data_IF_068259556014
#
_entry.id   IF_068259556014
#
_cell.length_a   1.000
_cell.length_b   1.000
_cell.length_c   1.000
_cell.angle_alpha   90.00
_cell.angle_beta   90.00
_cell.angle_gamma   90.00
#
_symmetry.space_group_name_H-M   'P 1'
#
loop_
_entity.id
_entity.type
_entity.pdbx_description
1 polymer ?
#
# COMPACT_ATOMS: atom_id res chain seq x y z
N UNK A 1 13.62 23.82 -0.66
CA UNK A 1 14.28 24.51 -0.19
C UNK A 1 13.79 26.00 -0.86
N UNK A 2 12.60 26.17 -2.01
CA UNK A 2 12.27 27.08 -2.57
C UNK A 2 13.14 27.30 -3.68
N UNK A 3 13.82 26.97 -4.18
CA UNK A 3 14.60 26.95 -5.22
C UNK A 3 14.60 25.74 -6.52
N UNK A 4 14.03 25.31 -6.50
CA UNK A 4 13.41 24.11 -7.41
C UNK A 4 12.35 24.21 -7.58
N UNK A 5 11.82 23.97 -8.70
CA UNK A 5 10.13 23.68 -9.03
C UNK A 5 10.12 22.23 -10.02
N UNK A 6 9.68 21.22 -9.45
CA UNK A 6 8.82 20.04 -10.37
C UNK A 6 7.66 20.38 -10.91
N UNK A 7 7.56 19.77 -12.28
CA UNK A 7 6.54 19.95 -12.77
C UNK A 7 6.02 18.64 -13.58
N UNK A 8 5.09 17.69 -13.02
CA UNK A 8 4.58 16.48 -14.07
C UNK A 8 3.44 17.19 -14.68
N UNK A 9 3.45 16.97 -15.81
CA UNK A 9 3.04 16.72 -17.59
C UNK A 9 2.17 15.82 -17.26
N UNK A 10 0.49 16.19 -17.34
CA UNK A 10 -0.12 15.03 -17.28
C UNK A 10 -0.95 14.67 -18.21
N UNK A 11 -1.02 15.87 -19.50
CA UNK A 11 -1.78 15.65 -20.75
C UNK A 11 -1.30 14.89 -22.15
N UNK A 12 -1.38 13.74 -21.72
CA UNK A 12 -1.41 12.60 -23.21
C UNK A 12 -1.80 13.13 -24.06
N UNK A 13 -1.63 12.69 -25.24
CA UNK A 13 -1.91 13.20 -26.80
C UNK A 13 -3.49 12.67 -27.13
N UNK A 14 -3.58 11.79 -26.53
CA UNK A 14 -5.29 10.85 -26.61
C UNK A 14 -6.39 11.66 -25.82
N UNK A 15 -6.08 12.49 -24.69
CA UNK A 15 -7.47 13.48 -23.84
C UNK A 15 -8.36 14.02 -24.32
N UNK A 16 -7.46 14.71 -24.93
CA UNK A 16 -8.20 16.42 -24.83
C UNK A 16 -8.37 17.41 -25.94
N UNK A 17 -7.61 17.59 -26.76
CA UNK A 17 -7.55 18.46 -28.23
C UNK A 17 -6.84 17.65 -28.98
N UNK A 18 -7.75 17.67 -30.28
CA UNK A 18 -6.70 17.65 -31.41
C UNK A 18 -6.12 18.53 -32.53
N UNK A 19 -5.81 19.57 -31.81
CA UNK A 19 -4.86 20.52 -31.86
C UNK A 19 -3.89 21.38 -30.91
N UNK A 20 -2.52 21.07 -31.87
CA UNK A 20 -1.42 21.39 -31.18
C UNK A 20 -0.08 20.07 -31.18
N UNK A 21 1.35 21.04 -30.94
CA UNK A 21 2.25 19.81 -31.15
C UNK A 21 1.89 19.08 -29.87
N UNK A 22 1.77 17.48 -30.11
CA UNK A 22 1.68 16.47 -28.92
C UNK A 22 2.80 16.66 -27.98
N UNK A 23 2.83 17.27 -26.47
CA UNK A 23 3.66 17.13 -25.53
C UNK A 23 3.74 15.46 -25.05
N UNK A 24 4.53 15.28 -24.96
CA UNK A 24 4.76 13.90 -24.03
C UNK A 24 4.57 13.96 -22.44
N UNK A 25 4.11 13.02 -22.08
CA UNK A 25 3.98 12.89 -20.38
C UNK A 25 5.36 12.80 -20.31
N UNK A 26 5.82 13.81 -19.33
CA UNK A 26 7.12 14.33 -18.84
C UNK A 26 7.12 14.77 -17.50
N UNK A 27 8.20 14.56 -16.98
CA UNK A 27 8.39 15.36 -15.69
C UNK A 27 9.35 16.51 -15.45
N UNK A 28 9.63 17.54 -15.02
CA UNK A 28 10.65 18.81 -15.56
C UNK A 28 10.71 19.24 -14.28
N UNK A 29 12.20 19.08 -14.04
CA UNK A 29 12.75 19.66 -13.25
C UNK A 29 12.87 21.63 -13.86
N UNK A 30 12.59 22.56 -12.97
CA UNK A 30 12.52 23.85 -12.98
C UNK A 30 13.55 24.40 -12.15
N UNK A 31 14.85 25.44 -12.73
CA UNK A 31 15.63 25.85 -11.32
C UNK A 31 14.52 27.67 -11.09
N UNK A 32 14.07 27.77 -9.84
CA UNK A 32 13.31 28.90 -10.14
C UNK A 32 14.13 30.20 -8.68
N UNK A 33 15.96 29.51 -8.85
CA UNK A 33 16.59 30.26 -7.62
C UNK A 33 16.60 31.99 -7.76
N UNK A 34 16.64 31.91 -9.70
CA UNK A 34 17.33 33.51 -9.82
C UNK A 34 15.76 33.96 -10.37
N UNK A 35 15.83 35.31 -11.20
CA UNK A 35 15.05 35.78 -11.82
C UNK A 35 14.24 35.45 -12.99
N UNK A 36 14.77 34.59 -13.20
CA UNK A 36 14.45 33.52 -14.29
C UNK A 36 14.23 32.08 -14.41
N UNK A 37 13.27 31.00 -14.74
CA UNK A 37 13.20 29.69 -14.29
C UNK A 37 14.17 29.12 -15.33
N UNK A 38 14.39 28.25 -15.49
CA UNK A 38 15.82 27.76 -16.12
C UNK A 38 15.33 26.34 -15.98
N UNK A 39 14.84 25.34 -17.00
CA UNK A 39 14.37 24.22 -17.32
C UNK A 39 16.08 23.12 -17.00
N UNK A 40 16.18 22.57 -16.10
CA UNK A 40 17.21 21.68 -15.97
C UNK A 40 17.70 20.58 -16.16
N UNK A 41 16.34 19.70 -16.18
CA UNK A 41 15.69 18.97 -16.87
C UNK A 41 14.50 18.62 -17.14
N UNK A 42 14.11 17.78 -18.15
CA UNK A 42 12.71 17.11 -19.08
C UNK A 42 12.90 15.72 -18.96
N UNK A 43 12.43 15.10 -18.11
CA UNK A 43 12.17 13.26 -18.42
C UNK A 43 10.89 12.74 -18.75
N UNK A 44 11.16 12.21 -20.12
CA UNK A 44 9.99 11.36 -20.60
C UNK A 44 9.28 10.13 -19.71
N UNK A 45 8.07 10.28 -19.23
CA UNK A 45 7.70 9.07 -18.06
C UNK A 45 6.55 8.37 -19.31
N UNK A 46 6.31 6.90 -18.58
CA UNK A 46 5.32 6.37 -18.98
C UNK A 46 4.18 6.69 -18.09
N UNK A 47 2.87 7.09 -18.49
CA UNK A 47 1.93 7.38 -17.63
C UNK A 47 1.66 8.25 -16.89
N UNK A 48 0.55 8.75 -15.94
CA UNK A 48 0.65 10.23 -15.54
C UNK A 48 1.12 10.68 -14.57
N UNK A 49 1.88 11.42 -13.95
CA UNK A 49 3.13 11.31 -13.13
C UNK A 49 2.23 11.99 -12.10
N UNK A 50 2.06 11.80 -10.82
CA UNK A 50 1.06 12.15 -10.01
C UNK A 50 1.53 12.73 -8.69
N UNK A 51 3.00 12.44 -8.46
CA UNK A 51 3.80 12.94 -7.45
C UNK A 51 5.28 12.63 -7.70
N UNK A 52 5.92 13.47 -7.10
CA UNK A 52 7.44 13.34 -7.00
C UNK A 52 7.79 13.99 -5.95
N UNK A 53 9.03 13.91 -5.37
CA UNK A 53 10.34 13.73 -4.51
C UNK A 53 11.38 14.26 -4.46
N UNK A 54 12.01 15.62 -4.30
CA UNK A 54 12.97 16.08 -5.10
C UNK A 54 14.40 15.68 -3.82
N UNK A 55 15.04 14.82 -4.22
CA UNK A 55 16.65 14.67 -3.12
C UNK A 55 17.71 15.11 -3.55
N UNK A 56 18.33 16.38 -2.49
CA UNK A 56 19.79 16.08 -2.92
C UNK A 56 20.71 14.28 -2.56
N UNK A 57 21.46 14.77 -3.59
CA UNK A 57 22.39 13.57 -3.77
C UNK A 57 22.96 12.79 -2.76
N UNK A 58 23.04 13.54 -1.80
CA UNK A 58 23.97 13.37 -0.55
C UNK A 58 23.16 12.98 1.00
N UNK A 59 21.64 13.47 -0.24
CA UNK A 59 20.71 13.09 1.21
C UNK A 59 20.30 11.92 1.32
N UNK A 60 20.65 11.33 -0.02
CA UNK A 60 20.10 9.41 -0.10
C UNK A 60 20.93 8.77 0.75
N UNK A 61 20.03 8.71 1.32
CA UNK A 61 20.34 7.20 2.22
C UNK A 61 19.48 5.79 2.15
N UNK A 62 20.56 4.47 1.58
CA UNK A 62 19.82 3.37 2.06
C UNK A 62 18.87 3.51 2.55
N UNK A 63 17.54 2.62 1.30
CA UNK A 63 16.82 1.81 2.35
C UNK A 63 16.95 0.94 3.53
N UNK A 64 15.78 1.66 4.61
CA UNK A 64 16.24 0.97 5.79
C UNK A 64 15.58 -0.49 5.69
N UNK A 65 16.75 -1.66 5.94
CA UNK A 65 15.78 -2.99 6.08
C UNK A 65 15.46 -3.38 7.49
N UNK A 66 14.63 -3.75 7.55
CA UNK A 66 14.27 -4.30 8.93
C UNK A 66 14.23 -5.61 9.39
N UNK A 67 14.97 -6.01 10.17
CA UNK A 67 15.07 -7.47 10.25
C UNK A 67 13.58 -8.01 11.30
N UNK A 68 13.25 -8.52 10.87
CA UNK A 68 11.82 -9.43 11.61
C UNK A 68 11.74 -9.86 12.93
N UNK A 69 12.99 -10.21 13.23
CA UNK A 69 13.79 -11.05 14.60
C UNK A 69 13.26 -9.53 15.96
N UNK A 70 13.82 -8.36 15.52
CA UNK A 70 12.96 -7.12 16.15
C UNK A 70 11.68 -7.18 16.70
N UNK A 71 11.01 -7.99 16.46
CA UNK A 71 9.39 -7.52 16.45
C UNK A 71 9.17 -8.53 16.85
N UNK A 72 9.00 -8.91 18.49
CA UNK A 72 8.49 -10.21 18.82
C UNK A 72 6.89 -11.17 18.28
N UNK A 73 6.17 -10.32 18.10
CA UNK A 73 5.03 -10.39 18.07
C UNK A 73 5.03 -10.56 16.63
N UNK A 74 5.50 -10.05 15.80
CA UNK A 74 5.38 -10.66 13.86
C UNK A 74 5.24 -12.30 13.46
N UNK A 75 4.62 -12.57 12.69
CA UNK A 75 4.46 -13.83 11.83
C UNK A 75 5.99 -13.96 10.82
N UNK A 76 6.99 -14.99 11.16
CA UNK A 76 7.96 -14.45 10.42
C UNK A 76 7.73 -15.74 9.31
N UNK A 77 6.80 -16.24 8.93
CA UNK A 77 6.50 -16.94 7.72
C UNK A 77 5.02 -16.76 7.55
N UNK A 78 4.73 -16.75 5.97
CA UNK A 78 3.67 -16.89 5.78
C UNK A 78 2.65 -18.33 5.77
N UNK A 79 3.41 -18.95 5.90
CA UNK A 79 3.41 -20.87 6.63
C UNK A 79 2.26 -20.37 7.78
N UNK A 80 2.86 -19.74 8.31
CA UNK A 80 1.80 -19.36 10.01
C UNK A 80 0.57 -18.58 9.85
N UNK A 81 0.09 -18.49 8.64
CA UNK A 81 -0.85 -17.82 8.41
C UNK A 81 -2.12 -18.98 8.49
N UNK A 82 -3.06 -17.97 8.87
CA UNK A 82 -4.46 -19.28 9.38
C UNK A 82 -5.25 -18.92 10.49
N UNK A 83 -6.66 -19.42 10.55
CA UNK A 83 -7.85 -19.48 11.26
C UNK A 83 -7.30 -20.28 12.41
N UNK A 84 -7.81 -19.76 13.83
CA UNK A 84 -7.86 -20.98 15.16
C UNK A 84 -8.83 -20.18 15.79
N UNK A 85 -9.93 -21.00 16.30
CA UNK A 85 -10.50 -21.00 16.70
C UNK A 85 -10.84 -21.85 18.59
N UNK A 86 -11.59 -20.63 19.27
CA UNK A 86 -11.56 -21.09 20.81
C UNK A 86 -12.91 -20.84 21.40
N UNK A 87 -14.07 -22.01 20.43
CA UNK A 87 -15.45 -21.11 21.02
C UNK A 87 -16.31 -20.06 20.02
N UNK A 88 -16.17 -18.87 20.07
CA UNK A 88 -16.96 -17.80 19.29
C UNK A 88 -15.28 -17.09 19.18
N UNK A 89 -14.30 -17.04 20.08
CA UNK A 89 -13.39 -16.32 19.59
C UNK A 89 -12.33 -16.95 18.27
N UNK A 90 -12.45 -16.03 17.55
CA UNK A 90 -11.47 -16.34 16.28
C UNK A 90 -10.30 -15.84 16.22
N UNK A 91 -9.00 -16.50 16.28
CA UNK A 91 -7.34 -15.56 15.81
C UNK A 91 -7.77 -16.19 14.25
N UNK A 92 -7.13 -14.95 13.20
CA UNK A 92 -7.35 -14.88 11.98
C UNK A 92 -5.79 -14.15 11.81
N UNK A 93 -4.51 -14.88 11.55
CA UNK A 93 -2.78 -14.54 11.39
C UNK A 93 -3.13 -14.60 9.61
N UNK A 94 -2.90 -13.37 8.96
CA UNK A 94 -2.44 -13.08 7.89
C UNK A 94 -1.28 -12.37 7.89
N UNK A 95 -0.20 -12.15 7.10
CA UNK A 95 0.89 -11.27 6.48
C UNK A 95 0.55 -10.72 4.98
N UNK A 96 1.23 -10.13 5.00
CA UNK A 96 1.36 -9.25 3.73
C UNK A 96 2.42 -8.99 3.00
N UNK A 97 2.44 -9.15 1.59
CA UNK A 97 4.26 -9.19 1.03
C UNK A 97 3.90 -9.12 -0.56
N UNK A 98 3.81 -7.80 -1.22
CA UNK A 98 4.07 -7.05 -2.06
C UNK A 98 3.94 -8.23 -3.44
N UNK A 99 2.68 -8.15 -3.84
CA UNK A 99 1.51 -7.88 -4.09
C UNK A 99 0.53 -8.34 -3.71
N UNK A 100 0.68 -9.22 -2.67
CA UNK A 100 -0.16 -10.29 -2.10
C UNK A 100 -0.65 -10.03 -0.50
N UNK A 101 -2.09 -10.49 0.13
CA UNK A 101 -2.11 -11.62 1.44
C UNK A 101 -1.38 -12.83 1.52
N UNK A 102 -1.24 -13.47 2.61
CA UNK A 102 -0.87 -14.90 2.09
C UNK A 102 -2.13 -15.97 1.96
N UNK A 103 -3.03 -15.30 2.77
CA UNK A 103 -4.48 -15.88 3.00
C UNK A 103 -5.57 -15.53 1.66
N UNK A 104 -6.09 -16.19 0.69
CA UNK A 104 -6.62 -15.87 -0.54
C UNK A 104 -8.15 -15.86 0.10
N UNK A 105 -9.03 -16.32 1.53
CA UNK A 105 -10.05 -16.34 1.77
C UNK A 105 -10.10 -17.04 3.44
N UNK A 106 -10.99 -16.33 4.21
CA UNK A 106 -10.86 -17.24 5.29
C UNK A 106 -12.01 -17.11 5.85
N UNK A 107 -12.88 -18.15 6.95
CA UNK A 107 -14.01 -18.10 7.18
C UNK A 107 -14.23 -18.10 8.29
N UNK A 108 -15.25 -17.41 9.28
CA UNK A 108 -16.04 -17.03 10.27
C UNK A 108 -17.36 -17.51 10.37
N UNK A 109 -17.99 -17.66 11.77
CA UNK A 109 -19.22 -17.69 11.74
C UNK A 109 -19.85 -16.13 12.08
N UNK A 110 -20.99 -15.89 11.84
CA UNK A 110 -22.28 -14.84 12.52
C UNK A 110 -21.88 -15.16 13.86
N UNK A 111 -21.52 -13.97 14.23
CA UNK A 111 -21.10 -13.52 16.26
C UNK A 111 -19.81 -14.20 16.82
N UNK A 112 -19.12 -14.56 15.56
CA UNK A 112 -17.59 -14.92 16.33
C UNK A 112 -17.07 -13.40 16.73
N UNK A 113 -16.20 -13.68 17.85
CA UNK A 113 -15.32 -12.30 18.19
C UNK A 113 -14.04 -12.94 17.57
N UNK A 114 -13.52 -11.71 16.32
CA UNK A 114 -12.44 -11.92 15.13
C UNK A 114 -11.37 -10.92 15.95
N UNK A 115 -10.43 -11.91 16.32
CA UNK A 115 -8.89 -10.95 16.29
C UNK A 115 -8.13 -11.25 15.03
N UNK A 116 -8.11 -10.18 14.39
CA UNK A 116 -7.23 -10.20 13.04
C UNK A 116 -5.81 -9.76 13.32
N UNK A 117 -5.23 -10.30 12.58
CA UNK A 117 -3.50 -10.43 13.04
C UNK A 117 -2.76 -9.66 11.70
N UNK A 118 -2.36 -8.68 11.18
CA UNK A 118 -1.73 -8.69 10.24
C UNK A 118 0.04 -8.40 10.15
N UNK A 119 0.91 -8.82 9.78
CA UNK A 119 2.06 -8.97 9.94
C UNK A 119 2.66 -8.07 8.45
N UNK A 120 3.43 -7.19 7.89
CA UNK A 120 3.99 -6.77 6.98
C UNK A 120 5.12 -7.58 6.83
N UNK A 121 5.86 -8.74 5.92
CA UNK A 121 6.95 -9.02 5.47
C UNK A 121 7.78 -8.53 5.01
N UNK A 122 7.18 -7.49 4.04
CA UNK A 122 8.50 -6.49 3.16
C UNK A 122 9.04 -5.89 4.09
N UNK A 123 10.31 -5.91 3.26
CA UNK A 123 11.77 -5.44 4.45
C UNK A 123 11.98 -3.73 3.80
N UNK A 124 11.50 -3.43 2.63
CA UNK A 124 11.68 -2.13 1.95
C UNK A 124 11.02 -1.38 2.55
N UNK A 125 11.73 -0.35 3.07
CA UNK A 125 10.62 1.09 3.83
C UNK A 125 9.43 1.89 3.11
N UNK A 126 9.02 1.80 2.05
CA UNK A 126 8.23 2.32 1.35
C UNK A 126 7.12 1.23 1.11
N UNK A 127 7.49 -0.22 1.57
CA UNK A 127 6.39 -1.27 0.86
C UNK A 127 5.33 -1.02 2.56
N UNK A 128 4.72 -0.35 2.74
CA UNK A 128 3.66 -0.02 3.51
C UNK A 128 2.56 -0.35 3.36
N UNK A 129 1.85 -1.40 3.28
CA UNK A 129 0.23 -1.60 3.48
C UNK A 129 -0.64 -1.36 3.96
N UNK A 130 -1.58 -1.09 3.54
CA UNK A 130 -2.95 -1.23 4.37
C UNK A 130 -3.69 -2.24 4.27
N UNK A 131 -4.73 -2.13 5.04
CA UNK A 131 -5.77 -3.37 5.44
C UNK A 131 -7.44 -2.95 5.60
N UNK A 132 -8.14 -2.79 4.85
CA UNK A 132 -9.53 -2.68 4.93
C UNK A 132 -10.61 -3.90 4.94
N UNK A 133 -11.51 -4.00 6.02
CA UNK A 133 -12.56 -4.31 5.78
C UNK A 133 -14.03 -3.46 5.66
N UNK A 134 -14.39 -2.76 4.82
CA UNK A 134 -15.13 -1.71 5.06
C UNK A 134 -15.97 -1.32 5.63
N UNK A 135 -17.28 -2.92 5.72
CA UNK A 135 -18.46 -3.23 6.02
C UNK A 135 -18.13 -3.21 7.62
N UNK A 136 -17.31 -3.78 8.29
CA UNK A 136 -17.05 -4.10 9.56
C UNK A 136 -16.46 -2.77 10.62
N UNK A 137 -15.92 -1.41 9.36
CA UNK A 137 -15.08 -0.34 9.64
C UNK A 137 -13.40 -0.72 9.85
N UNK A 138 -13.31 -1.89 9.56
CA UNK A 138 -11.46 -1.95 9.95
C UNK A 138 -10.64 -1.39 9.02
N UNK A 139 -9.81 -0.35 9.01
CA UNK A 139 -8.96 -0.03 8.29
C UNK A 139 -7.81 0.36 8.94
N UNK A 140 -6.42 0.17 8.86
CA UNK A 140 -5.36 0.80 9.39
C UNK A 140 -4.27 0.31 7.96
N UNK A 141 -3.11 0.86 8.20
CA UNK A 141 -1.98 0.49 8.02
C UNK A 141 -0.75 0.00 9.00
N UNK A 142 -0.27 -1.00 7.89
CA UNK A 142 0.92 -1.91 8.72
C UNK A 142 2.53 -1.54 7.69
N UNK A 143 3.49 -0.48 8.58
CA UNK A 143 5.07 -0.33 8.11
C UNK A 143 5.33 -2.29 7.42
N UNK A 144 6.90 -1.57 7.43
CA UNK A 144 7.54 -2.88 6.67
C UNK A 144 7.81 -3.65 8.32
N UNK A 145 7.62 -4.92 8.35
CA UNK A 145 7.92 -5.66 9.65
C UNK A 145 7.09 -5.45 10.72
N UNK A 146 6.23 -4.56 10.62
CA UNK A 146 4.97 -3.95 11.77
C UNK A 146 4.18 -5.54 11.77
N UNK A 147 3.72 -5.12 12.70
CA UNK A 147 2.49 -6.18 13.07
C UNK A 147 1.74 -5.40 13.50
N UNK A 148 0.18 -5.18 13.09
CA UNK A 148 -1.27 -4.57 14.20
C UNK A 148 -2.58 -5.82 13.89
N UNK A 149 -2.79 -5.47 14.90
CA UNK A 149 -4.48 -6.45 15.00
C UNK A 149 -5.30 -5.32 15.66
N UNK A 150 -6.36 -6.31 15.14
CA UNK A 150 -7.82 -5.36 15.28
C UNK A 150 -8.72 -6.64 15.22
N UNK A 151 -9.42 -6.43 16.60
CA UNK A 151 -10.96 -7.45 17.16
C UNK A 151 -12.22 -6.42 16.53
N UNK A 152 -13.07 -7.40 15.97
CA UNK A 152 -14.64 -7.06 15.99
C UNK A 152 -15.38 -8.07 16.02
N UNK A 153 -16.67 -8.11 15.81
CA UNK A 153 -17.75 -8.99 16.20
C UNK A 153 -18.35 -9.39 14.25
N UNK A 154 -18.09 -10.44 13.90
CA UNK A 154 -18.96 -10.51 12.75
C UNK A 154 -20.57 -11.00 12.54
N UNK A 155 -20.94 -10.22 12.88
CA UNK A 155 -22.53 -9.74 13.29
C UNK A 155 -23.47 -10.13 11.73
N UNK A 156 -22.51 -10.07 10.75
CA UNK A 156 -23.55 -10.41 9.45
C UNK A 156 -23.15 -11.24 8.79
N UNK A 157 -23.67 -12.53 8.43
CA UNK A 157 -23.51 -13.27 7.28
C UNK A 157 -23.23 -13.22 5.72
N UNK A 158 -22.03 -13.40 5.06
CA UNK A 158 -21.93 -12.94 3.76
C UNK A 158 -20.55 -12.86 3.06
N UNK A 159 -20.37 -12.58 2.07
CA UNK A 159 -18.49 -12.58 1.62
C UNK A 159 -18.32 -10.70 1.74
N UNK A 160 -16.78 -10.98 1.82
CA UNK A 160 -16.87 -9.95 2.35
C UNK A 160 -15.30 -9.49 1.76
N UNK A 161 -14.89 -8.40 1.04
CA UNK A 161 -13.60 -8.30 0.59
C UNK A 161 -12.92 -7.42 1.32
N UNK A 162 -11.66 -7.74 1.56
CA UNK A 162 -10.94 -7.03 2.40
C UNK A 162 -9.63 -6.94 1.38
N UNK A 163 -9.03 -5.96 1.80
CA UNK A 163 -8.09 -4.99 0.23
C UNK A 163 -6.70 -3.90 1.02
N UNK A 164 -5.95 -4.41 0.02
CA UNK A 164 -4.63 -3.38 0.59
C UNK A 164 -5.22 -1.73 0.19
N UNK A 165 -4.91 -1.14 1.32
CA UNK A 165 -5.54 0.39 0.92
C UNK A 165 -4.52 1.72 1.06
N UNK A 166 -2.82 0.81 0.54
CA UNK A 166 -1.73 1.81 0.21
C UNK A 166 -1.20 1.23 -0.93
N UNK A 167 -0.77 1.91 -1.56
CA UNK A 167 -0.41 1.60 -2.87
C UNK A 167 1.23 1.31 -2.35
N UNK A 168 1.30 -0.13 -2.91
CA UNK A 168 2.43 -0.78 -2.55
C UNK A 168 3.28 -1.31 -3.87
N UNK A 169 2.26 -1.97 -5.19
CA UNK A 169 3.02 -2.42 -6.14
C UNK A 169 2.07 -2.14 -7.13
N UNK A 170 2.99 -2.33 -8.54
CA UNK A 170 1.72 -2.20 -9.70
C UNK A 170 0.49 -3.13 -9.80
N UNK A 171 0.69 -4.45 -9.62
CA UNK A 171 -0.49 -5.01 -8.78
C UNK A 171 -1.05 -5.01 -7.71
N UNK A 172 -1.12 -3.68 -6.83
CA UNK A 172 -1.63 -3.21 -5.73
C UNK A 172 -3.29 -3.63 -5.53
N UNK A 173 -4.06 -3.55 -6.96
CA UNK A 173 -5.38 -4.04 -7.01
C UNK A 173 -5.75 -5.23 -6.98
N UNK A 174 -4.68 -6.26 -6.86
CA UNK A 174 -4.88 -7.92 -7.03
C UNK A 174 -4.60 -8.16 -5.37
N UNK A 175 -4.11 -7.19 -4.90
CA UNK A 175 -3.58 -7.60 -3.25
C UNK A 175 -4.80 -7.34 -2.57
N UNK A 176 -5.70 -8.38 -2.44
CA UNK A 176 -6.70 -8.39 -1.80
C UNK A 176 -7.08 -10.07 -1.54
N UNK A 177 -7.83 -10.00 0.05
CA UNK A 177 -8.63 -11.39 0.92
C UNK A 177 -10.07 -11.26 0.66
N UNK A 178 -10.26 -12.22 0.85
CA UNK A 178 -12.16 -12.73 1.19
C UNK A 178 -12.33 -13.47 3.04
N UNK A 179 -12.96 -12.19 3.47
CA UNK A 179 -13.86 -12.90 4.78
C UNK A 179 -14.93 -12.99 4.45
N UNK A 180 -15.43 -14.77 4.59
CA UNK A 180 -16.41 -15.59 4.32
C UNK A 180 -17.20 -15.26 5.91
N UNK A 181 -18.49 -15.03 6.16
CA UNK A 181 -19.22 -15.03 7.49
C UNK A 181 -20.39 -16.21 7.20
N UNK A 182 -20.05 -17.31 7.85
CA UNK A 182 -21.33 -18.22 7.53
C UNK A 182 -22.35 -17.83 8.77
N UNK A 183 -23.53 -18.75 8.69
CA UNK A 183 -24.56 -17.68 8.97
C UNK A 183 -24.58 -18.57 10.72
#
# INVERSE_FOLDING_TARGET
>A
DGKYLAVGCKFSKDRFLPVGPLHPENEQLIDISGDKMVLLADHPVRGEPHDFIIFKRDLLKPKQVYDINDFPLAIKDSKESGVTRNGKKVTVKITSQAPAFSLREFTVKKGDEVTLILTNLDKIEDLTHGFAIPKYNVNFIVNPLETKSVTFIADQPGVFWCYCTHFCHALHLEMRTRMIVEA
#
